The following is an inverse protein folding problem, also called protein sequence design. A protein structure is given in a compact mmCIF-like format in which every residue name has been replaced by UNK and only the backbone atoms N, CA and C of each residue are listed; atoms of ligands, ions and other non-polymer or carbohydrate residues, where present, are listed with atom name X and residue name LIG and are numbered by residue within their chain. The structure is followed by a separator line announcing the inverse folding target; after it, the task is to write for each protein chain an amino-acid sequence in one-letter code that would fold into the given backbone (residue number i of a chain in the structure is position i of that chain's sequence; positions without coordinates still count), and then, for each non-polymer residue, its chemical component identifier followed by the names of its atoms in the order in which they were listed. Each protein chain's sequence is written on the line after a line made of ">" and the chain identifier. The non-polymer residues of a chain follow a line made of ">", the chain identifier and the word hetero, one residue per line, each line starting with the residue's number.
data_IF_190180051868
#
_entry.id   IF_190180051868
#
_cell.length_a   1.000
_cell.length_b   1.000
_cell.length_c   1.000
_cell.angle_alpha   90.00
_cell.angle_beta   90.00
_cell.angle_gamma   90.00
#
_symmetry.space_group_name_H-M   'P 1'
#
loop_
_entity.id
_entity.type
_entity.pdbx_description
1 polymer ?
#
# COMPACT_ATOMS: atom_id res chain seq x y z
N UNK A 1 3.07 4.61 14.79
CA UNK A 1 4.23 4.52 14.29
C UNK A 1 5.19 5.98 14.95
N UNK A 2 5.57 5.37 15.81
CA UNK A 2 6.86 6.76 16.33
C UNK A 2 8.05 6.70 15.46
N UNK A 3 8.71 5.07 15.76
CA UNK A 3 9.92 5.12 15.06
C UNK A 3 9.86 5.30 14.06
N UNK A 4 9.32 5.53 12.48
CA UNK A 4 9.21 6.03 11.08
C UNK A 4 9.79 7.03 11.27
N UNK A 5 9.14 8.29 12.05
CA UNK A 5 9.47 9.60 12.29
C UNK A 5 11.00 9.36 12.19
N UNK A 6 11.82 8.73 13.18
CA UNK A 6 13.25 8.91 13.34
C UNK A 6 14.28 8.22 12.00
N UNK A 7 13.58 7.84 11.23
CA UNK A 7 14.24 6.96 10.29
C UNK A 7 14.65 8.40 9.17
N UNK A 8 16.07 8.15 9.48
CA UNK A 8 16.58 9.22 8.30
C UNK A 8 16.55 8.83 6.51
N UNK A 9 16.69 7.35 6.50
CA UNK A 9 16.34 7.10 5.18
C UNK A 9 14.81 6.51 4.32
N UNK A 10 14.36 7.56 4.73
CA UNK A 10 13.09 7.24 4.13
C UNK A 10 12.74 6.30 2.92
N UNK A 11 13.65 7.28 1.88
CA UNK A 11 13.57 7.02 0.38
C UNK A 11 13.72 5.43 0.39
N UNK A 12 14.57 4.69 0.91
CA UNK A 12 15.06 3.62 0.78
C UNK A 12 13.93 2.80 1.69
N UNK A 13 13.45 3.29 2.67
CA UNK A 13 11.74 2.33 3.99
C UNK A 13 11.02 2.68 2.84
N UNK A 14 10.58 3.61 1.83
CA UNK A 14 9.75 3.61 0.70
C UNK A 14 9.68 2.79 -0.39
N UNK A 15 10.54 2.68 -0.86
CA UNK A 15 11.02 1.44 -1.76
C UNK A 15 11.16 -0.30 -1.30
N UNK A 16 11.48 -0.45 -0.26
CA UNK A 16 11.12 -1.73 0.66
C UNK A 16 9.62 -2.00 0.58
N UNK A 17 9.33 -0.71 1.32
CA UNK A 17 7.68 -1.26 1.94
C UNK A 17 6.86 -1.26 0.57
N UNK A 18 7.03 -0.68 -0.14
CA UNK A 18 6.50 -0.58 -1.88
C UNK A 18 6.25 -2.26 -2.20
N UNK A 19 7.37 -2.92 -2.47
CA UNK A 19 7.76 -3.96 -2.95
C UNK A 19 7.15 -5.02 -1.98
N UNK A 20 7.34 -5.07 -0.69
CA UNK A 20 6.69 -6.18 0.16
C UNK A 20 4.93 -5.83 -0.22
N UNK A 21 4.75 -4.65 -0.04
CA UNK A 21 3.19 -4.56 -0.59
C UNK A 21 2.74 -5.18 -1.83
N UNK A 22 3.22 -4.56 -2.78
CA UNK A 22 3.15 -5.53 -3.72
C UNK A 22 3.06 -7.07 -3.63
N UNK A 23 3.76 -7.80 -3.16
CA UNK A 23 3.99 -9.19 -2.65
C UNK A 23 2.44 -9.47 -2.58
N UNK A 24 2.64 -8.81 -1.27
CA UNK A 24 1.31 -9.15 -0.44
C UNK A 24 -0.26 -8.84 -1.44
N UNK A 25 -0.19 -7.91 -2.13
CA UNK A 25 -1.60 -7.60 -2.89
C UNK A 25 -1.32 -8.59 -3.75
N UNK A 26 -0.72 -8.90 -4.75
CA UNK A 26 -0.58 -9.99 -5.91
C UNK A 26 -0.63 -11.13 -5.13
N UNK A 27 0.08 -11.47 -4.95
CA UNK A 27 0.27 -13.23 -3.69
C UNK A 27 -1.45 -13.25 -3.09
N UNK A 28 -1.96 -12.52 -2.31
CA UNK A 28 -3.42 -12.39 -1.64
C UNK A 28 -2.91 -13.13 -0.47
N UNK A 29 -1.79 -13.39 0.14
CA UNK A 29 -1.24 -13.61 1.82
C UNK A 29 -1.28 -12.42 2.41
N UNK A 30 -2.07 -11.71 2.00
CA UNK A 30 -2.78 -9.74 3.12
C UNK A 30 -3.29 -10.54 4.13
N UNK A 31 -3.08 -10.15 5.57
CA UNK A 31 -4.22 -10.54 6.48
C UNK A 31 -5.27 -9.76 6.75
N UNK A 32 -5.28 -8.38 6.08
CA UNK A 32 -6.12 -7.67 6.68
C UNK A 32 -6.36 -5.73 5.79
N UNK A 33 -7.43 -5.89 4.70
CA UNK A 33 -7.09 -5.22 3.85
C UNK A 33 -7.35 -3.62 4.60
N UNK A 34 -8.13 -3.80 5.53
CA UNK A 34 -8.29 -2.56 6.71
C UNK A 34 -6.73 -2.48 7.27
N UNK A 35 -6.34 -2.89 7.95
CA UNK A 35 -5.25 -2.76 8.54
C UNK A 35 -4.24 -2.28 7.51
N UNK A 36 -3.68 -2.89 6.30
CA UNK A 36 -3.10 -2.25 5.48
C UNK A 36 -3.51 -0.64 4.97
N UNK A 37 -4.78 -0.69 5.14
CA UNK A 37 -5.16 1.31 4.53
C UNK A 37 -4.89 1.47 5.81
N UNK A 38 -5.26 1.29 7.02
CA UNK A 38 -4.94 1.89 8.27
C UNK A 38 -3.05 2.30 7.97
N UNK A 39 -2.32 1.42 7.95
CA UNK A 39 -1.06 1.92 7.91
C UNK A 39 -0.59 3.00 7.17
N UNK A 40 -0.83 2.74 5.43
CA UNK A 40 -1.13 3.79 4.60
C UNK A 40 -1.31 5.06 5.19
N UNK A 41 -2.56 5.13 5.82
CA UNK A 41 -2.84 6.44 6.45
C UNK A 41 -1.72 7.07 7.27
N UNK A 42 -1.59 5.73 8.36
CA UNK A 42 -0.72 6.56 9.34
C UNK A 42 0.97 7.01 8.48
N UNK A 43 1.07 5.98 7.79
CA UNK A 43 2.16 6.43 6.69
C UNK A 43 2.03 8.03 5.91
N UNK A 44 1.13 8.80 5.64
CA UNK A 44 0.30 9.62 4.46
C UNK A 44 0.67 10.76 6.08
N UNK A 45 0.07 10.20 7.32
CA UNK A 45 0.29 11.85 7.77
C UNK A 45 1.86 11.93 8.30
N UNK A 46 2.50 10.76 7.96
CA UNK A 46 4.13 11.28 9.06
C UNK A 46 4.76 11.52 7.79
N UNK A 47 4.51 11.17 6.72
CA UNK A 47 5.89 11.25 5.32
C UNK A 47 5.09 12.12 4.54
N UNK A 48 3.63 12.44 4.46
CA UNK A 48 3.01 13.42 3.49
C UNK A 48 2.73 12.49 2.19
N UNK A 49 1.94 12.96 1.16
CA UNK A 49 1.15 12.47 0.14
C UNK A 49 2.15 11.96 -1.13
N UNK A 50 3.36 12.44 -1.38
CA UNK A 50 4.15 11.90 -2.54
C UNK A 50 4.86 10.64 -1.95
N UNK A 51 4.79 10.23 -0.74
CA UNK A 51 4.77 8.83 -0.06
C UNK A 51 4.50 7.95 -0.09
N UNK A 52 3.13 7.77 -0.13
CA UNK A 52 2.03 7.18 -0.19
C UNK A 52 1.21 7.29 -1.87
N UNK A 53 1.14 7.95 -2.17
CA UNK A 53 0.64 8.14 -3.71
C UNK A 53 0.84 6.95 -4.71
N UNK A 54 1.86 6.23 -4.74
CA UNK A 54 2.14 4.92 -5.25
C UNK A 54 1.00 3.79 -4.42
N UNK A 55 1.46 3.69 -3.18
CA UNK A 55 0.83 2.75 -2.27
C UNK A 55 -0.48 2.72 -2.53
N UNK A 56 -0.96 3.94 -2.54
CA UNK A 56 -2.86 4.44 -2.61
C UNK A 56 -3.08 3.79 -4.21
N UNK A 57 -2.43 4.11 -5.07
CA UNK A 57 -2.59 3.38 -6.60
C UNK A 57 -2.77 1.86 -6.68
N UNK A 58 -1.71 1.33 -5.78
CA UNK A 58 -1.68 0.09 -5.82
C UNK A 58 -3.05 -0.73 -5.43
N UNK A 59 -3.81 0.00 -4.35
CA UNK A 59 -4.86 -0.62 -3.87
C UNK A 59 -6.26 -0.11 -4.71
N UNK A 60 -6.49 0.75 -5.69
CA UNK A 60 -7.12 1.77 -6.52
C UNK A 60 -6.93 0.63 -7.60
N UNK A 61 -5.41 0.03 -8.23
CA UNK A 61 -5.46 -1.07 -8.93
C UNK A 61 -5.98 -2.40 -8.77
N UNK A 62 -6.16 -2.86 -7.99
CA UNK A 62 -6.37 -3.91 -6.96
C UNK A 62 -8.13 -4.07 -7.34
N UNK A 63 -8.73 -3.08 -6.86
CA UNK A 63 -10.28 -2.90 -7.00
C UNK A 63 -10.45 -2.75 -8.52
N UNK A 64 -9.80 -1.96 -9.15
CA UNK A 64 -10.49 -2.13 -10.26
C UNK A 64 -10.04 -3.00 -11.65
N UNK A 65 -9.07 -3.95 -10.97
CA UNK A 65 -9.00 -5.32 -11.08
C UNK A 65 -10.02 -6.41 -10.66
N UNK A 66 -10.06 -6.59 -9.95
CA UNK A 66 -11.60 -6.90 -9.39
C UNK A 66 -12.85 -7.26 -9.93
N UNK A 67 -13.25 -5.55 -10.06
CA UNK A 67 -14.48 -5.24 -10.81
C UNK A 67 -14.60 -6.22 -12.48
N UNK A 68 -13.23 -5.62 -13.51
CA UNK A 68 -13.19 -6.09 -14.45
C UNK A 68 -13.61 -7.45 -14.45
N UNK A 69 -12.89 -8.35 -13.30
CA UNK A 69 -12.29 -9.78 -13.36
C UNK A 69 -14.09 -10.35 -13.45
N UNK A 70 -14.52 -9.56 -12.66
CA UNK A 70 -16.20 -9.69 -11.96
C UNK A 70 -17.11 -9.75 -13.35
N UNK A 71 -17.04 -8.49 -13.96
CA UNK A 71 -17.51 -8.30 -15.29
C UNK A 71 -16.92 -9.57 -16.78
N UNK A 72 -16.04 -10.16 -16.32
CA UNK A 72 -15.78 -10.72 -17.25
C UNK A 72 -16.82 -12.25 -17.33
N UNK A 73 -16.67 -12.53 -15.80
CA UNK A 73 -17.61 -13.72 -16.01
C UNK A 73 -19.06 -14.20 -15.25
N UNK A 74 -19.61 -12.21 -15.92
CA UNK A 74 -20.65 -12.64 -16.28
C UNK A 74 -21.50 -12.51 -17.55
#
# INVERSE_FOLDING_TARGET
>A
MMLVRYLKEKDEFEKYYKQHLATRLLSGISVSEDAERSLILKLKTECGYQFTSTLEGMFADMNTSQGKMQGFLE
#
